data_IF_650282237469
#
_entry.id   IF_650282237469
#
_cell.length_a   1.000
_cell.length_b   1.000
_cell.length_c   1.000
_cell.angle_alpha   90.00
_cell.angle_beta   90.00
_cell.angle_gamma   90.00
#
_symmetry.space_group_name_H-M   'P 1'
#
loop_
_entity.id
_entity.type
_entity.pdbx_description
1 polymer ?
#
# COMPACT_ATOMS: atom_id res chain seq x y z
N UNK A 1 47.55 -17.89 -52.81
CA UNK A 1 47.24 -18.07 -51.03
C UNK A 1 45.92 -16.74 -50.54
N UNK A 2 44.72 -16.81 -50.84
CA UNK A 2 44.14 -16.05 -50.30
C UNK A 2 43.19 -16.48 -48.94
N UNK A 3 43.59 -16.65 -47.92
CA UNK A 3 42.56 -16.97 -47.02
C UNK A 3 41.55 -16.09 -46.75
N UNK A 4 40.01 -16.37 -46.47
CA UNK A 4 39.18 -15.47 -46.12
C UNK A 4 38.85 -15.96 -44.90
N UNK A 5 38.86 -15.19 -44.22
CA UNK A 5 38.25 -15.50 -42.78
C UNK A 5 36.68 -15.09 -42.53
N UNK A 6 36.51 -16.46 -42.00
CA UNK A 6 34.59 -16.17 -41.43
C UNK A 6 34.59 -14.92 -40.82
N UNK A 7 33.52 -13.76 -40.80
CA UNK A 7 33.27 -12.73 -40.30
C UNK A 7 31.72 -13.84 -39.03
N UNK A 8 32.51 -13.91 -37.64
CA UNK A 8 31.42 -14.47 -36.69
C UNK A 8 30.93 -13.54 -36.22
N UNK A 9 29.20 -13.51 -37.21
CA UNK A 9 27.76 -12.83 -36.16
C UNK A 9 28.09 -13.62 -34.94
N UNK A 10 27.99 -12.49 -33.90
CA UNK A 10 28.09 -12.10 -32.51
C UNK A 10 26.15 -12.06 -33.01
N UNK A 11 25.55 -13.12 -32.35
CA UNK A 11 23.87 -12.93 -31.67
C UNK A 11 24.11 -12.26 -30.77
N UNK A 12 23.79 -10.68 -30.34
CA UNK A 12 23.13 -10.17 -29.36
C UNK A 12 22.02 -10.72 -28.85
N UNK A 13 22.49 -11.84 -28.29
CA UNK A 13 21.01 -12.12 -26.74
C UNK A 13 20.63 -11.07 -26.22
N UNK A 14 18.97 -10.80 -26.45
CA UNK A 14 18.30 -9.28 -25.57
C UNK A 14 18.05 -10.07 -24.73
N UNK A 15 18.96 -10.00 -23.75
CA UNK A 15 18.14 -10.30 -21.83
C UNK A 15 16.80 -10.03 -22.07
N UNK A 16 16.17 -10.44 -22.50
CA UNK A 16 14.49 -10.00 -22.52
C UNK A 16 14.63 -9.23 -20.21
N UNK A 17 14.36 -8.18 -19.96
CA UNK A 17 14.51 -7.79 -18.69
C UNK A 17 13.63 -8.29 -18.28
N UNK A 18 14.12 -9.43 -16.82
CA UNK A 18 12.60 -10.09 -16.39
C UNK A 18 12.68 -8.92 -15.49
N UNK A 19 11.44 -8.73 -15.41
CA UNK A 19 10.34 -8.32 -14.23
C UNK A 19 10.68 -8.38 -13.16
N UNK A 20 10.44 -7.90 -11.97
CA UNK A 20 10.77 -7.70 -10.69
C UNK A 20 10.70 -8.65 -10.39
N UNK A 21 10.88 -9.56 -9.76
CA UNK A 21 11.60 -10.73 -9.24
C UNK A 21 10.15 -10.91 -7.38
N UNK A 22 10.12 -9.28 -7.25
CA UNK A 22 9.98 -9.93 -6.11
C UNK A 22 8.94 -8.33 -5.68
N UNK A 23 8.18 -8.49 -4.90
CA UNK A 23 6.41 -7.83 -4.36
C UNK A 23 7.03 -7.46 -3.17
N UNK A 24 7.61 -6.81 -2.26
CA UNK A 24 8.04 -7.37 -1.28
C UNK A 24 6.92 -5.98 -0.17
N UNK A 25 6.48 -5.30 -0.44
CA UNK A 25 5.61 -4.33 0.69
C UNK A 25 4.09 -4.37 -0.03
N UNK A 26 3.51 -3.59 0.73
CA UNK A 26 2.53 -2.73 0.37
C UNK A 26 3.01 -1.87 -1.04
N UNK A 27 2.35 -1.91 -1.96
CA UNK A 27 2.29 -1.47 -3.41
C UNK A 27 4.04 -1.34 -4.03
N UNK A 28 4.43 -2.55 -3.40
CA UNK A 28 5.39 -3.09 -4.34
C UNK A 28 6.78 -2.71 -4.07
N UNK A 29 8.01 -2.67 -5.20
CA UNK A 29 9.75 -2.56 -4.59
C UNK A 29 9.53 -1.49 -4.30
N UNK A 30 9.46 -0.37 -5.40
CA UNK A 30 9.22 1.53 -4.79
C UNK A 30 8.14 1.74 -4.18
N UNK A 31 7.03 0.99 -3.77
CA UNK A 31 5.72 1.27 -2.77
C UNK A 31 4.69 2.63 -3.79
N UNK A 32 4.88 2.46 -4.46
CA UNK A 32 4.58 3.24 -5.63
C UNK A 32 3.69 2.73 -6.61
N UNK A 33 3.47 1.45 -6.54
CA UNK A 33 2.51 0.69 -7.27
C UNK A 33 3.08 0.11 -8.62
N UNK A 34 4.19 0.83 -9.22
CA UNK A 34 4.58 0.11 -10.89
C UNK A 34 5.20 -0.57 -10.02
N UNK A 35 5.61 -1.77 -11.32
CA UNK A 35 6.03 -2.98 -11.90
C UNK A 35 6.52 -2.49 -13.66
N UNK A 36 7.89 -3.55 -13.48
CA UNK A 36 8.55 -3.68 -14.70
C UNK A 36 8.26 -4.84 -15.09
N UNK A 37 7.57 -5.64 -14.75
CA UNK A 37 7.04 -6.71 -15.52
C UNK A 37 6.14 -6.66 -16.82
N UNK A 38 6.47 -7.34 -17.47
CA UNK A 38 6.47 -7.73 -19.04
C UNK A 38 5.65 -9.00 -19.19
N UNK A 39 4.67 -8.93 -20.36
CA UNK A 39 4.17 -10.39 -20.65
C UNK A 39 2.76 -10.95 -20.17
N UNK A 40 2.04 -9.34 -19.25
CA UNK A 40 1.42 -9.93 -17.95
C UNK A 40 -0.01 -10.39 -18.64
N UNK A 41 -0.90 -10.64 -18.96
CA UNK A 41 -2.09 -11.53 -19.05
C UNK A 41 -3.00 -10.26 -19.29
N UNK A 42 -3.19 -10.07 -20.10
CA UNK A 42 -4.94 -8.54 -20.38
C UNK A 42 -5.96 -9.06 -19.97
N UNK A 43 -6.63 -10.46 -19.85
CA UNK A 43 -7.76 -10.97 -19.96
C UNK A 43 -7.60 -12.00 -19.13
N UNK A 44 -8.55 -12.10 -17.80
CA UNK A 44 -8.30 -13.64 -17.04
C UNK A 44 -10.42 -13.43 -16.35
N UNK A 45 -10.56 -15.24 -15.95
CA UNK A 45 -12.00 -15.07 -15.71
C UNK A 45 -11.32 -16.60 -14.81
N UNK A 46 -12.41 -17.12 -14.24
CA UNK A 46 -12.21 -18.50 -13.25
C UNK A 46 -11.57 -19.31 -13.95
N UNK A 47 -11.98 -19.76 -15.43
CA UNK A 47 -11.38 -20.51 -16.09
C UNK A 47 -10.26 -20.16 -17.14
N UNK A 48 -10.14 -18.63 -16.94
CA UNK A 48 -8.98 -18.37 -18.04
C UNK A 48 -7.90 -17.66 -17.46
N UNK A 49 -6.76 -17.95 -17.69
CA UNK A 49 -5.03 -17.51 -17.14
C UNK A 49 -5.47 -17.72 -15.67
N UNK A 50 -5.78 -18.68 -15.08
CA UNK A 50 -5.76 -18.45 -13.60
C UNK A 50 -4.70 -20.10 -13.78
N UNK A 51 -3.76 -19.69 -13.47
CA UNK A 51 -2.37 -20.84 -13.15
C UNK A 51 -2.79 -21.89 -11.91
N UNK A 52 -3.44 -20.88 -10.68
CA UNK A 52 -3.63 -21.94 -9.54
C UNK A 52 -4.41 -21.15 -8.61
N UNK A 53 -5.65 -21.14 -8.23
CA UNK A 53 -5.97 -20.22 -6.79
C UNK A 53 -6.38 -21.57 -5.74
N UNK A 54 -6.17 -20.57 -4.38
CA UNK A 54 -6.02 -21.59 -3.27
C UNK A 54 -6.81 -20.57 -2.09
N UNK A 55 -7.71 -21.34 -1.62
CA UNK A 55 -8.88 -20.98 -0.44
C UNK A 55 -7.65 -20.02 0.61
N UNK A 56 -8.26 -19.34 1.09
CA UNK A 56 -7.64 -18.52 2.43
C UNK A 56 -9.01 -18.56 3.18
N UNK A 57 -8.37 -19.06 4.56
CA UNK A 57 -9.76 -19.33 5.69
C UNK A 57 -9.75 -17.91 6.25
N UNK A 58 -10.62 -17.83 7.00
CA UNK A 58 -10.94 -16.70 7.82
C UNK A 58 -10.83 -15.11 6.71
N UNK A 59 -11.06 -13.81 7.72
CA UNK A 59 -10.94 -12.02 6.40
C UNK A 59 -9.74 -11.93 6.57
N UNK A 60 -9.12 -11.22 5.83
CA UNK A 60 -7.93 -10.23 6.14
C UNK A 60 -7.67 -9.39 4.46
N UNK A 61 -7.27 -8.24 4.86
CA UNK A 61 -7.26 -7.45 3.28
C UNK A 61 -5.82 -6.58 3.43
N UNK A 62 -5.00 -8.15 3.95
CA UNK A 62 -3.85 -7.56 3.79
C UNK A 62 -3.01 -7.75 1.83
N UNK A 63 -2.49 -7.42 1.50
CA UNK A 63 -2.00 -7.63 -0.10
C UNK A 63 -0.75 -8.56 0.40
N UNK A 64 -0.85 -9.53 -0.72
CA UNK A 64 0.08 -10.61 -0.87
C UNK A 64 1.50 -9.94 -1.18
N UNK A 65 2.39 -10.30 -0.80
CA UNK A 65 3.89 -10.22 -0.46
C UNK A 65 4.59 -11.02 -1.24
N UNK A 66 5.28 -10.66 -1.86
CA UNK A 66 6.32 -11.92 -2.93
C UNK A 66 8.15 -11.37 -2.86
N UNK A 67 8.62 -12.54 -2.24
CA UNK A 67 9.95 -13.09 -2.05
C UNK A 67 10.33 -14.48 -2.19
N UNK A 68 11.07 -14.39 -3.54
CA UNK A 68 11.22 -15.66 -4.43
C UNK A 68 10.18 -16.30 -4.28
N UNK A 69 10.08 -17.57 -4.00
CA UNK A 69 9.39 -18.74 -4.34
C UNK A 69 7.94 -18.27 -3.27
N UNK A 70 8.69 -17.57 -1.82
CA UNK A 70 7.10 -17.24 -0.89
C UNK A 70 5.86 -15.78 -1.33
N UNK A 71 4.66 -16.31 -0.79
CA UNK A 71 4.33 -15.27 -0.91
C UNK A 71 3.63 -15.21 0.36
N UNK A 72 2.82 -14.00 1.02
CA UNK A 72 2.83 -14.04 2.50
C UNK A 72 1.66 -13.29 2.52
N UNK A 73 0.62 -13.33 3.61
CA UNK A 73 -1.06 -13.13 3.86
C UNK A 73 -0.96 -12.81 5.30
N UNK A 74 -2.20 -12.02 5.37
CA UNK A 74 -2.57 -12.72 6.69
C UNK A 74 -4.16 -12.45 7.24
N UNK A 75 -4.64 -13.24 8.17
CA UNK A 75 -6.52 -13.19 8.24
C UNK A 75 -6.50 -13.37 9.69
N UNK A 76 -7.65 -12.83 9.88
CA UNK A 76 -7.87 -13.23 11.27
C UNK A 76 -9.38 -13.91 11.76
N UNK A 77 -9.77 -14.06 12.76
CA UNK A 77 -11.15 -15.06 13.13
C UNK A 77 -12.05 -13.61 12.73
N UNK A 78 -13.64 -14.30 12.20
CA UNK A 78 -14.58 -13.45 12.50
C UNK A 78 -14.59 -12.36 13.51
N UNK A 79 -14.49 -12.86 15.15
CA UNK A 79 -14.45 -12.22 16.27
C UNK A 79 -13.14 -11.49 16.12
N UNK A 80 -11.88 -11.93 15.42
CA UNK A 80 -10.95 -11.02 15.74
C UNK A 80 -10.21 -11.30 16.92
N UNK A 81 -10.48 -12.63 17.77
CA UNK A 81 -9.66 -13.24 18.74
C UNK A 81 -8.49 -14.13 18.12
N UNK A 82 -8.27 -14.79 17.15
CA UNK A 82 -7.39 -15.38 16.62
C UNK A 82 -6.54 -14.86 15.33
N UNK A 83 -5.47 -14.40 15.15
CA UNK A 83 -4.63 -13.59 14.15
C UNK A 83 -3.80 -14.60 13.19
N UNK A 84 -3.84 -15.07 12.43
CA UNK A 84 -3.06 -15.86 11.03
C UNK A 84 -2.38 -15.00 9.98
N UNK A 85 -1.23 -15.84 9.97
CA UNK A 85 -0.50 -16.39 9.21
C UNK A 85 -0.32 -16.82 8.30
N UNK A 86 -0.06 -16.72 6.80
CA UNK A 86 0.34 -17.98 5.88
C UNK A 86 1.16 -17.69 4.90
N UNK A 87 2.16 -18.61 4.88
CA UNK A 87 3.28 -18.53 3.42
C UNK A 87 2.68 -19.72 2.71
N UNK A 88 2.86 -18.98 1.00
CA UNK A 88 2.32 -19.80 -0.06
C UNK A 88 3.27 -20.04 -1.01
N UNK A 89 3.28 -21.72 -1.40
CA UNK A 89 4.59 -21.54 -2.46
C UNK A 89 4.07 -20.71 -3.95
N UNK A 90 4.76 -19.82 -4.34
CA UNK A 90 4.31 -18.92 -5.41
C UNK A 90 4.12 -19.68 -6.60
N UNK A 91 4.73 -20.86 -6.64
CA UNK A 91 4.39 -21.65 -8.10
C UNK A 91 3.87 -22.42 -8.43
N UNK A 92 3.23 -23.43 -7.11
CA UNK A 92 2.23 -24.25 -6.88
C UNK A 92 0.88 -24.04 -6.37
N UNK A 93 0.82 -23.00 -5.69
CA UNK A 93 -0.11 -22.33 -4.37
C UNK A 93 -0.19 -23.00 -3.79
N UNK A 94 0.53 -23.97 -2.96
CA UNK A 94 0.30 -24.63 -1.87
C UNK A 94 0.32 -23.99 -0.86
N UNK A 95 -0.47 -23.97 0.43
CA UNK A 95 -0.03 -23.85 1.45
C UNK A 95 1.15 -24.32 2.19
N UNK A 96 2.32 -23.65 2.43
CA UNK A 96 3.55 -24.09 3.12
C UNK A 96 3.34 -24.02 4.44
N UNK A 97 2.51 -23.03 4.73
CA UNK A 97 2.47 -23.04 6.58
C UNK A 97 1.02 -22.06 6.60
N UNK A 98 0.68 -22.10 7.50
CA UNK A 98 -0.82 -21.33 7.72
C UNK A 98 -0.77 -21.85 9.08
N UNK A 99 -0.73 -20.65 10.62
CA UNK A 99 -0.55 -20.34 11.49
C UNK A 99 -1.22 -19.53 12.50
N UNK A 100 -1.90 -19.90 13.97
CA UNK A 100 -2.15 -18.77 14.62
C UNK A 100 -0.48 -18.00 14.91
N UNK A 101 -0.62 -16.80 14.69
CA UNK A 101 0.36 -16.04 14.99
C UNK A 101 0.25 -15.30 16.64
N UNK A 102 -1.25 -15.05 16.57
CA UNK A 102 -1.74 -14.11 18.49
C UNK A 102 -2.94 -14.78 18.42
N UNK A 103 -3.22 -14.98 19.66
CA UNK A 103 -4.65 -14.51 20.84
C UNK A 103 -4.95 -13.26 20.64
N UNK A 104 -6.09 -12.63 20.80
CA UNK A 104 -6.43 -11.51 21.60
C UNK A 104 -7.38 -12.21 21.85
N UNK A 105 -7.72 -12.09 23.39
CA UNK A 105 -8.54 -11.86 24.50
C UNK A 105 -9.94 -11.13 23.98
N UNK A 106 -9.71 -9.82 24.02
CA UNK A 106 -10.61 -8.90 23.90
C UNK A 106 -10.26 -8.31 22.63
N UNK A 107 -10.22 -8.42 21.32
CA UNK A 107 -10.42 -7.10 20.30
C UNK A 107 -11.45 -6.32 19.93
N UNK A 108 -10.45 -5.06 19.78
CA UNK A 108 -10.83 -4.27 19.15
C UNK A 108 -12.28 -4.01 18.48
N UNK A 109 -13.01 -3.19 18.46
CA UNK A 109 -13.72 -2.52 17.24
C UNK A 109 -13.23 -2.97 15.99
N UNK A 110 -13.68 -3.48 15.02
CA UNK A 110 -13.02 -3.14 13.64
C UNK A 110 -14.36 -2.94 12.38
N UNK A 111 -14.21 -1.86 11.82
CA UNK A 111 -15.57 -1.23 10.82
C UNK A 111 -15.79 -2.49 9.73
N UNK A 112 -16.83 -2.44 9.27
CA UNK A 112 -16.98 -3.33 8.12
C UNK A 112 -16.23 -3.49 6.76
N UNK A 113 -15.41 -2.74 6.84
CA UNK A 113 -14.95 -2.13 5.03
C UNK A 113 -13.23 -2.55 5.83
N UNK A 114 -12.95 -2.74 7.23
CA UNK A 114 -11.73 -3.37 7.72
C UNK A 114 -11.83 -4.54 8.61
N UNK A 115 -10.39 -5.31 8.77
CA UNK A 115 -10.32 -6.31 9.35
C UNK A 115 -9.47 -6.64 10.74
N UNK A 116 -9.13 -7.39 11.51
CA UNK A 116 -7.83 -7.59 12.54
C UNK A 116 -6.70 -7.71 11.41
N UNK A 117 -6.51 -7.66 10.24
CA UNK A 117 -5.80 -8.41 9.18
C UNK A 117 -5.89 -7.61 8.10
N UNK A 118 -6.08 -6.11 8.21
CA UNK A 118 -5.44 -5.79 7.22
C UNK A 118 -4.31 -4.95 6.62
N UNK A 119 -3.66 -4.87 7.90
CA UNK A 119 -2.13 -4.39 7.25
C UNK A 119 -1.21 -5.15 6.43
N UNK A 120 -0.95 -4.97 5.52
CA UNK A 120 0.28 -5.81 4.56
C UNK A 120 1.58 -6.03 5.00
N UNK A 121 2.04 -7.39 5.39
CA UNK A 121 3.17 -7.94 5.90
C UNK A 121 4.13 -7.04 4.70
N UNK A 122 5.55 -6.80 5.33
CA UNK A 122 6.83 -6.61 4.87
C UNK A 122 7.99 -7.48 4.50
N UNK A 123 8.55 -7.71 3.66
CA UNK A 123 9.53 -8.94 3.62
C UNK A 123 11.03 -8.68 2.92
N UNK A 124 11.60 -8.98 3.48
CA UNK A 124 13.33 -9.19 2.87
C UNK A 124 13.65 -10.70 3.04
N UNK A 125 15.19 -10.64 2.37
CA UNK A 125 15.67 -12.07 2.36
C UNK A 125 15.53 -12.71 3.66
N UNK A 126 15.30 -13.67 4.20
CA UNK A 126 15.62 -14.58 5.51
C UNK A 126 14.73 -13.70 6.57
N UNK A 127 13.33 -12.64 6.37
CA UNK A 127 12.77 -12.13 7.31
C UNK A 127 11.53 -11.72 6.65
N UNK A 128 10.16 -11.78 7.71
CA UNK A 128 9.23 -11.61 7.06
C UNK A 128 8.54 -10.44 8.57
N UNK A 129 7.97 -9.06 8.27
CA UNK A 129 7.62 -8.56 8.83
C UNK A 129 6.52 -8.05 8.78
N UNK A 130 5.11 -8.51 10.58
CA UNK A 130 4.22 -9.09 10.05
C UNK A 130 3.31 -7.87 11.45
N UNK A 131 2.58 -6.97 11.35
CA UNK A 131 1.69 -6.41 11.92
C UNK A 131 0.22 -6.47 12.05
N UNK A 132 -0.59 -6.52 13.51
CA UNK A 132 -1.80 -6.46 13.25
C UNK A 132 -1.90 -5.06 14.15
N UNK A 133 -1.42 -4.18 14.12
CA UNK A 133 -1.78 -2.70 14.80
C UNK A 133 -1.65 -3.13 16.30
N UNK A 134 -2.23 -2.40 17.30
CA UNK A 134 -2.03 -2.65 18.82
C UNK A 134 -1.86 -4.24 19.18
N UNK A 135 -2.55 -5.22 17.66
CA UNK A 135 -2.65 -6.70 18.72
C UNK A 135 -1.46 -7.47 18.68
N UNK A 136 -0.60 -6.74 18.45
CA UNK A 136 1.32 -7.33 17.83
C UNK A 136 1.62 -7.13 16.83
N UNK A 137 2.99 -7.01 16.72
CA UNK A 137 3.90 -7.12 15.73
C UNK A 137 5.15 -8.02 15.78
N UNK A 138 5.81 -8.84 14.93
CA UNK A 138 6.75 -9.79 14.92
C UNK A 138 7.48 -9.78 13.60
N UNK A 139 8.70 -10.40 13.82
CA UNK A 139 9.47 -11.11 12.69
C UNK A 139 9.82 -12.08 12.96
N UNK A 140 9.50 -13.29 11.70
CA UNK A 140 9.48 -14.27 11.10
C UNK A 140 10.73 -14.57 10.64
N UNK A 141 11.70 -16.10 10.68
CA UNK A 141 12.76 -16.19 10.09
C UNK A 141 11.85 -17.19 8.80
N UNK A 142 12.33 -16.81 7.48
CA UNK A 142 11.37 -17.22 6.49
C UNK A 142 11.88 -18.41 6.22
N UNK A 143 12.48 -19.20 6.15
CA UNK A 143 12.75 -20.42 6.07
C UNK A 143 12.77 -21.36 7.14
N UNK A 144 13.34 -21.34 8.63
CA UNK A 144 12.48 -21.77 9.72
C UNK A 144 11.06 -21.69 10.07
N UNK A 145 10.33 -20.68 10.03
CA UNK A 145 8.78 -20.62 10.53
C UNK A 145 9.01 -19.67 11.41
N UNK A 146 10.06 -19.91 12.37
CA UNK A 146 10.57 -19.21 13.67
C UNK A 146 10.23 -18.30 13.93
N UNK A 147 9.40 -17.61 14.99
CA UNK A 147 9.20 -16.21 15.13
C UNK A 147 10.53 -15.42 16.00
N UNK A 148 10.92 -14.35 15.46
CA UNK A 148 12.75 -14.27 16.11
C UNK A 148 12.39 -12.55 16.88
N UNK A 149 11.24 -12.44 17.30
CA UNK A 149 10.63 -11.20 18.35
C UNK A 149 9.28 -10.96 17.97
N UNK A 150 8.68 -10.58 19.04
CA UNK A 150 7.34 -9.96 18.97
C UNK A 150 7.20 -8.89 19.54
N UNK A 151 6.18 -7.54 19.65
CA UNK A 151 5.75 -7.27 20.52
C UNK A 151 4.29 -6.25 20.53
N UNK A 152 3.71 -6.77 21.87
CA UNK A 152 2.18 -6.62 22.05
C UNK A 152 2.23 -5.14 23.03
N UNK A 153 3.04 -4.91 23.72
CA UNK A 153 3.15 -3.30 24.17
C UNK A 153 3.14 -1.96 23.27
N UNK A 154 2.63 -1.96 21.90
CA UNK A 154 2.17 -0.49 21.73
C UNK A 154 0.96 -0.37 21.35
N UNK A 155 0.58 0.50 22.53
CA UNK A 155 -0.69 0.78 22.43
C UNK A 155 -1.31 1.92 21.96
N UNK A 156 -2.04 1.69 21.46
CA UNK A 156 -3.25 2.59 20.01
C UNK A 156 -5.02 1.44 20.17
N UNK A 157 -5.47 2.54 20.42
CA UNK A 157 -6.97 2.25 20.49
C UNK A 157 -7.08 2.29 18.74
N UNK A 158 -6.63 1.53 17.87
CA UNK A 158 -7.40 1.91 16.40
C UNK A 158 -8.95 2.24 16.30
N UNK A 159 -9.95 1.69 17.10
CA UNK A 159 -11.45 1.94 17.27
C UNK A 159 -12.04 1.39 16.02
N UNK A 160 -11.30 1.46 14.76
CA UNK A 160 -12.20 0.96 13.42
C UNK A 160 -11.18 -0.11 12.84
N UNK A 161 -10.14 -0.52 13.68
CA UNK A 161 -9.07 -1.58 12.47
C UNK A 161 -8.19 -0.92 12.41
N UNK A 162 -6.97 -1.56 12.39
CA UNK A 162 -5.57 -0.77 12.17
C UNK A 162 -5.53 -0.88 10.75
N UNK A 163 -5.07 -0.30 9.48
CA UNK A 163 -4.59 -0.39 8.33
C UNK A 163 -3.44 -0.34 7.89
N UNK A 164 -2.03 0.47 8.38
CA UNK A 164 -1.02 1.03 8.15
C UNK A 164 -0.13 0.31 7.80
N UNK A 165 0.09 0.35 6.85
CA UNK A 165 1.49 -1.36 6.50
C UNK A 165 3.03 -1.24 7.21
N UNK A 166 3.59 -1.63 7.59
CA UNK A 166 5.18 -1.87 8.01
C UNK A 166 5.74 -1.40 6.42
N UNK A 167 6.72 -0.86 7.16
CA UNK A 167 8.23 -0.61 5.80
C UNK A 167 9.23 -0.80 6.45
N UNK A 168 10.07 -0.93 5.79
CA UNK A 168 11.74 -1.17 5.77
C UNK A 168 12.23 -0.10 5.34
N UNK A 169 13.49 0.51 6.10
CA UNK A 169 14.36 1.35 5.53
C UNK A 169 15.81 1.54 6.24
N UNK A 170 16.71 0.71 6.05
CA UNK A 170 17.77 0.32 6.02
C UNK A 170 17.58 -0.74 7.70
N UNK A 171 18.11 -0.46 8.69
CA UNK A 171 17.95 -1.42 10.02
C UNK A 171 16.50 -1.05 10.22
N UNK A 172 15.64 -0.17 10.08
CA UNK A 172 14.57 0.12 10.66
C UNK A 172 13.35 -0.68 10.02
N UNK A 173 12.35 -0.90 11.04
CA UNK A 173 10.91 -1.03 10.74
C UNK A 173 10.28 -0.27 11.07
N UNK A 174 9.42 0.73 10.34
CA UNK A 174 9.03 1.58 10.42
C UNK A 174 7.52 2.03 10.24
N UNK A 175 6.66 2.36 10.77
CA UNK A 175 4.90 2.37 11.57
C UNK A 175 4.72 3.27 11.79
N UNK A 176 3.33 3.43 11.61
CA UNK A 176 2.28 5.08 12.23
C UNK A 176 1.22 3.97 12.83
N UNK A 177 0.86 4.89 13.89
CA UNK A 177 -0.60 4.17 15.29
C UNK A 177 -1.55 5.74 15.04
N UNK A 178 -2.10 5.96 14.62
CA UNK A 178 -3.35 7.00 14.51
C UNK A 178 -4.60 6.39 14.72
N UNK A 179 -4.26 5.94 15.85
CA UNK A 179 -5.35 5.54 17.32
C UNK A 179 -6.58 6.60 17.26
N UNK A 180 -7.59 6.65 18.04
CA UNK A 180 -8.53 7.64 18.62
C UNK A 180 -8.09 7.88 19.83
N UNK A 181 -7.16 7.32 20.39
CA UNK A 181 -6.83 7.68 21.70
C UNK A 181 -5.46 8.46 21.77
N UNK A 182 -4.47 7.64 20.63
CA UNK A 182 -2.97 8.28 20.24
C UNK A 182 -2.68 8.60 18.99
N UNK A 183 -1.60 9.39 18.58
CA UNK A 183 -1.34 9.49 17.02
C UNK A 183 0.08 10.01 17.18
N UNK A 184 1.13 8.76 16.48
CA UNK A 184 2.78 8.39 16.55
C UNK A 184 3.22 7.58 15.14
N UNK A 185 4.22 8.37 15.07
CA UNK A 185 5.39 6.95 14.13
C UNK A 185 6.49 6.61 15.28
N UNK A 186 6.49 5.27 14.66
CA UNK A 186 7.78 4.58 15.43
C UNK A 186 8.73 3.54 14.54
N UNK A 187 10.14 3.47 14.42
CA UNK A 187 10.53 3.07 14.41
C UNK A 187 11.31 1.74 15.38
N UNK A 188 11.44 0.83 14.69
CA UNK A 188 11.99 -0.87 15.52
C UNK A 188 13.08 -0.74 14.95
N UNK A 189 14.21 -1.45 15.49
CA UNK A 189 15.19 -2.31 14.84
C UNK A 189 14.88 -3.32 14.31
N UNK A 190 15.24 -3.67 13.30
CA UNK A 190 14.35 -4.65 12.07
C UNK A 190 15.06 -6.33 12.90
N UNK A 191 16.17 -6.28 13.58
CA UNK A 191 16.41 -7.35 14.42
C UNK A 191 15.96 -8.07 15.27
N UNK A 192 15.58 -6.69 16.36
CA UNK A 192 15.32 -7.04 17.84
C UNK A 192 14.26 -6.75 17.92
N UNK A 193 13.24 -6.10 17.08
CA UNK A 193 12.27 -5.82 17.54
C UNK A 193 11.96 -4.30 18.60
N UNK A 194 13.68 -3.78 19.02
CA UNK A 194 13.32 -2.66 20.11
C UNK A 194 13.16 -1.56 19.32
N UNK A 195 12.55 -0.52 19.92
CA UNK A 195 12.10 0.64 19.80
C UNK A 195 13.45 1.87 19.89
N UNK A 196 13.67 1.91 18.46
CA UNK A 196 14.77 3.28 18.15
C UNK A 196 14.33 4.54 18.45
N UNK A 197 13.11 4.69 17.69
CA UNK A 197 12.83 6.10 18.31
C UNK A 197 10.87 5.93 18.09
N UNK A 198 10.16 7.00 18.92
CA UNK A 198 8.70 6.79 18.73
C UNK A 198 8.71 8.51 18.51
N UNK A 199 7.64 8.92 17.70
CA UNK A 199 7.71 10.69 17.54
C UNK A 199 6.36 11.00 17.67
N UNK A 200 5.46 11.89 18.29
CA UNK A 200 3.84 12.12 18.57
C UNK A 200 3.72 12.88 17.23
N UNK A 201 2.59 12.73 16.92
CA UNK A 201 2.14 13.96 16.14
C UNK A 201 2.27 15.43 16.74
N UNK A 202 2.76 16.38 15.89
CA UNK A 202 2.35 17.60 16.81
C UNK A 202 1.34 18.42 16.40
N UNK A 203 0.49 18.33 15.09
CA UNK A 203 -0.59 18.70 15.22
C UNK A 203 -1.34 18.96 16.42
N UNK A 204 -2.12 20.17 16.57
CA UNK A 204 -3.17 20.98 17.53
C UNK A 204 -4.22 19.97 16.70
N UNK A 205 -5.41 19.47 17.12
CA UNK A 205 -6.49 18.89 16.56
C UNK A 205 -7.56 19.75 16.04
N UNK A 206 -7.55 20.81 17.29
CA UNK A 206 -8.54 21.92 17.21
C UNK A 206 -9.84 21.68 17.77
N UNK A 207 -10.27 20.49 18.48
CA UNK A 207 -11.20 19.49 18.48
C UNK A 207 -11.36 19.01 19.86
N UNK A 208 -10.98 19.88 20.98
CA UNK A 208 -11.13 19.21 22.57
C UNK A 208 -12.05 20.49 23.05
N UNK A 209 -13.25 19.79 23.97
CA UNK A 209 -14.24 20.74 24.30
C UNK A 209 -13.56 20.94 25.61
N UNK A 210 -14.39 21.93 27.01
CA UNK A 210 -13.61 22.45 27.89
C UNK A 210 -13.30 21.34 28.94
N UNK A 211 -13.42 20.12 28.92
CA UNK A 211 -12.87 19.01 30.04
C UNK A 211 -11.65 17.74 28.95
N UNK A 212 -11.31 18.87 27.87
CA UNK A 212 -10.05 18.23 27.53
C UNK A 212 -10.64 17.05 26.62
N UNK A 213 -11.59 16.57 26.50
CA UNK A 213 -12.18 15.13 25.45
C UNK A 213 -12.14 15.45 24.23
N UNK A 214 -11.82 15.19 23.39
CA UNK A 214 -11.93 14.95 21.90
C UNK A 214 -13.18 14.54 21.21
N UNK A 215 -13.38 15.68 20.44
CA UNK A 215 -14.86 15.64 19.62
C UNK A 215 -14.99 14.05 19.20
N UNK A 216 -16.26 13.57 19.16
CA UNK A 216 -16.31 12.11 19.06
C UNK A 216 -15.55 11.20 19.05
N UNK A 217 -15.28 11.49 20.64
CA UNK A 217 -14.28 10.30 20.82
C UNK A 217 -12.93 10.01 19.93
N UNK A 218 -12.59 11.27 19.63
CA UNK A 218 -11.55 11.14 18.81
C UNK A 218 -11.30 10.22 17.81
N UNK A 219 -12.70 10.47 17.06
CA UNK A 219 -12.53 9.39 15.63
C UNK A 219 -12.29 10.25 15.24
N UNK A 220 -12.22 11.43 14.64
CA UNK A 220 -11.27 12.37 13.58
C UNK A 220 -9.99 12.42 13.83
N UNK A 221 -9.54 11.87 14.59
CA UNK A 221 -7.80 11.94 14.57
C UNK A 221 -7.24 10.78 14.04
N UNK A 222 -7.99 9.88 13.32
CA UNK A 222 -7.70 8.50 12.98
C UNK A 222 -6.98 8.60 11.52
N UNK A 223 -6.09 8.07 11.53
CA UNK A 223 -5.26 7.19 9.73
C UNK A 223 -4.72 6.34 9.78
N UNK A 224 -4.73 5.83 8.09
CA UNK A 224 -4.29 4.29 7.72
C UNK A 224 -3.56 4.57 7.39
N UNK A 225 -3.07 5.21 6.64
CA UNK A 225 -1.97 5.31 5.60
C UNK A 225 -0.93 4.84 6.02
N UNK A 226 -0.18 3.99 4.81
CA UNK A 226 1.43 3.56 4.92
C UNK A 226 2.40 4.49 4.54
N UNK A 227 2.85 4.71 5.69
CA UNK A 227 4.37 5.93 5.04
C UNK A 227 5.18 5.29 3.77
N UNK A 228 5.55 6.75 3.43
CA UNK A 228 6.72 6.22 2.13
C UNK A 228 8.08 6.99 2.35
N UNK A 229 9.48 6.14 2.33
CA UNK A 229 10.48 6.99 2.67
C UNK A 229 11.37 7.37 0.96
N UNK A 230 11.58 8.54 0.53
CA UNK A 230 11.92 8.87 -0.48
C UNK A 230 13.39 9.90 -0.43
N UNK A 231 14.11 9.98 -1.03
CA UNK A 231 15.14 11.11 -1.26
C UNK A 231 14.83 11.98 -2.14
N UNK A 232 14.97 13.06 -1.06
CA UNK A 232 14.09 14.63 -2.00
C UNK A 232 15.43 15.35 -1.59
N UNK A 233 15.06 16.18 -2.40
CA UNK A 233 16.62 17.23 -2.52
C UNK A 233 18.04 16.72 -1.96
N UNK A 234 18.18 15.44 -2.22
CA UNK A 234 19.82 15.09 -1.72
C UNK A 234 19.39 14.76 -0.38
N UNK A 235 17.99 14.52 0.39
CA UNK A 235 18.21 14.16 2.03
C UNK A 235 17.31 12.66 1.76
N UNK A 236 17.03 11.96 2.31
CA UNK A 236 16.34 10.84 2.82
C UNK A 236 15.10 11.33 4.13
N UNK A 237 13.92 11.40 3.40
CA UNK A 237 12.73 11.75 4.29
C UNK A 237 11.50 11.39 4.59
N UNK A 238 10.72 10.53 5.37
CA UNK A 238 9.64 9.93 5.95
C UNK A 238 8.22 10.33 5.52
N UNK A 239 8.01 10.25 4.21
CA UNK A 239 6.34 10.94 4.18
C UNK A 239 5.30 10.33 5.15
N UNK A 240 4.72 10.46 5.84
CA UNK A 240 3.91 10.53 6.37
C UNK A 240 2.54 10.93 7.26
N UNK A 241 1.28 10.20 6.10
CA UNK A 241 -0.17 11.41 6.36
C UNK A 241 -0.69 10.71 7.48
N UNK A 242 -1.32 11.12 8.60
CA UNK A 242 -2.05 11.65 9.92
C UNK A 242 -3.43 11.60 9.30
N UNK A 243 -4.21 12.01 10.42
CA UNK A 243 -5.88 12.56 9.93
C UNK A 243 -5.89 13.71 9.38
N UNK A 244 -5.10 14.52 10.36
CA UNK A 244 -5.91 16.11 10.10
C UNK A 244 -4.27 16.90 9.22
N UNK A 245 -3.24 15.89 9.11
CA UNK A 245 -2.30 16.45 8.30
C UNK A 245 -1.18 15.73 7.65
N UNK A 246 -0.37 15.83 7.03
CA UNK A 246 0.55 15.53 6.37
C UNK A 246 2.05 15.44 6.90
N UNK A 247 3.10 14.80 7.08
CA UNK A 247 4.36 14.91 7.89
C UNK A 247 5.33 14.67 7.07
N UNK A 248 6.92 15.19 7.39
CA UNK A 248 7.66 14.53 6.85
C UNK A 248 9.14 14.67 8.27
N UNK A 249 9.35 13.49 8.26
CA UNK A 249 10.29 13.30 9.20
C UNK A 249 11.86 12.63 8.64
N UNK A 250 12.79 13.24 9.37
CA UNK A 250 14.48 12.30 9.71
C UNK A 250 13.50 10.61 9.47
N UNK A 251 13.67 9.36 8.77
CA UNK A 251 13.36 8.14 8.67
C UNK A 251 14.76 7.34 9.82
N UNK A 252 15.58 7.97 10.38
CA UNK A 252 16.49 7.63 11.20
C UNK A 252 16.44 8.37 12.37
N UNK A 253 15.89 9.24 12.93
CA UNK A 253 15.76 9.73 14.21
C UNK A 253 14.32 10.04 14.80
N UNK A 254 13.33 10.04 13.60
CA UNK A 254 11.75 10.37 13.56
C UNK A 254 11.94 11.63 13.94
N UNK A 255 13.12 12.73 13.53
CA UNK A 255 12.40 14.31 14.17
C UNK A 255 11.68 14.65 12.75
N UNK A 256 10.53 15.56 13.30
CA UNK A 256 9.94 16.26 12.55
C UNK A 256 10.59 17.33 11.37
N UNK A 257 10.35 17.13 10.43
CA UNK A 257 10.92 18.19 8.97
C UNK A 257 10.32 19.13 8.74
N UNK A 258 9.07 18.54 8.21
CA UNK A 258 8.29 19.49 8.06
C UNK A 258 6.64 19.23 8.37
N UNK A 259 5.61 19.80 8.24
CA UNK A 259 4.07 19.40 8.38
C UNK A 259 3.32 20.47 7.29
N UNK A 260 2.00 19.60 6.62
CA UNK A 260 0.84 20.40 6.33
C UNK A 260 -0.25 19.98 7.19
N UNK A 261 -1.14 20.92 7.51
CA UNK A 261 -2.19 20.76 8.21
C UNK A 261 -3.24 20.97 7.50
N UNK A 262 -4.35 19.82 7.33
CA UNK A 262 -5.71 20.41 6.55
C UNK A 262 -7.09 19.50 7.97
N UNK A 263 -7.49 20.81 8.00
CA UNK A 263 -8.05 20.13 9.55
C UNK A 263 -9.97 19.74 9.00
N UNK A 264 -10.16 19.97 7.40
CA UNK A 264 -11.29 19.95 7.17
C UNK A 264 -12.13 18.15 7.23
N UNK A 265 -10.62 17.63 6.75
CA UNK A 265 -10.85 16.07 6.40
C UNK A 265 -9.94 14.98 7.60
N UNK A 266 -10.03 14.18 7.20
CA UNK A 266 -9.73 13.09 8.58
C UNK A 266 -9.49 11.56 7.52
N UNK A 267 -9.12 10.95 8.39
CA UNK A 267 -8.57 9.33 7.93
C UNK A 267 -8.34 9.31 6.30
N UNK A 268 -6.76 9.99 6.44
CA UNK A 268 -5.95 9.18 5.68
C UNK A 268 -5.54 7.54 4.87
N UNK A 269 -5.84 7.25 4.12
CA UNK A 269 -5.37 5.72 3.82
C UNK A 269 -4.49 5.21 2.90
N UNK A 270 -4.39 6.62 1.92
CA UNK A 270 -3.68 6.21 0.99
C UNK A 270 -1.92 6.31 1.39
N UNK A 271 -1.57 5.53 0.48
CA UNK A 271 0.41 5.95 0.48
C UNK A 271 0.63 6.95 -0.65
N UNK A 272 1.44 7.96 0.19
CA UNK A 272 1.55 9.27 -0.92
C UNK A 272 2.67 8.84 -2.21
N UNK A 273 2.53 9.87 -3.02
CA UNK A 273 3.40 9.25 -4.57
C UNK A 273 4.36 10.72 -4.69
N UNK A 274 5.20 10.70 -4.98
CA UNK A 274 6.36 11.69 -5.02
C UNK A 274 6.73 11.63 -6.74
N UNK A 275 6.87 12.82 -7.18
CA UNK A 275 7.53 12.82 -8.70
C UNK A 275 7.22 14.18 -8.94
N UNK A 276 8.59 14.91 -9.72
CA UNK A 276 8.47 15.90 -10.39
C UNK A 276 8.56 17.22 -9.36
N UNK A 277 9.02 16.81 -8.39
CA UNK A 277 9.57 17.69 -7.17
C UNK A 277 8.09 18.46 -6.33
N UNK A 278 7.41 17.16 -6.24
CA UNK A 278 5.74 17.70 -5.54
C UNK A 278 5.48 15.85 -5.09
N UNK A 279 5.21 16.02 -3.84
CA UNK A 279 4.70 14.83 -3.21
C UNK A 279 2.85 15.24 -3.30
N UNK A 280 2.19 13.84 -3.88
CA UNK A 280 0.69 13.74 -4.16
C UNK A 280 -0.07 12.74 -2.73
N UNK A 281 -1.12 13.35 -2.62
CA UNK A 281 -2.03 12.80 -1.54
C UNK A 281 -3.12 12.92 -1.32
N UNK A 282 -4.33 11.80 -1.23
CA UNK A 282 -5.28 12.29 -1.48
C UNK A 282 -5.30 12.54 0.65
N UNK A 283 -6.07 13.63 1.10
CA UNK A 283 -6.40 13.69 2.18
C UNK A 283 -7.00 12.96 3.19
N UNK A 284 -8.05 11.83 2.65
CA UNK A 284 -9.15 11.07 3.34
C UNK A 284 -10.94 10.98 3.04
N UNK A 285 -11.50 11.40 3.90
CA UNK A 285 -12.64 11.25 4.32
C UNK A 285 -12.76 12.21 4.72
N UNK A 286 -14.77 12.67 4.49
CA UNK A 286 -15.71 13.97 4.33
C UNK A 286 -15.48 14.47 3.22
N UNK A 287 -14.64 15.44 3.05
CA UNK A 287 -14.55 16.37 1.77
C UNK A 287 -13.08 16.31 1.50
N UNK A 288 -12.96 15.05 1.26
CA UNK A 288 -11.58 14.94 0.69
C UNK A 288 -10.94 15.57 -0.19
N UNK A 289 -9.71 15.79 -0.41
CA UNK A 289 -9.14 16.14 -1.21
C UNK A 289 -7.56 15.58 -2.07
N UNK A 290 -6.94 16.25 -3.57
CA UNK A 290 -5.74 15.50 -3.52
C UNK A 290 -5.16 17.34 -3.67
N UNK A 291 -4.02 16.96 -2.86
CA UNK A 291 -2.95 18.08 -2.68
C UNK A 291 -1.76 17.63 -3.49
N UNK A 292 -1.31 18.63 -3.93
CA UNK A 292 0.03 18.43 -4.29
C UNK A 292 0.47 19.18 -3.57
N UNK A 293 2.00 18.95 -2.73
CA UNK A 293 2.62 19.73 -2.17
C UNK A 293 4.19 19.89 -2.45
N UNK A 294 4.80 21.04 -2.86
CA UNK A 294 6.37 21.37 -3.23
C UNK A 294 7.27 20.43 -2.39
N UNK A 295 7.97 19.74 -2.75
CA UNK A 295 9.10 19.49 -1.82
C UNK A 295 9.91 20.18 -1.02
N UNK A 296 10.71 20.08 0.23
CA UNK A 296 11.61 20.72 0.47
C UNK A 296 10.51 21.13 1.63
N UNK A 297 11.22 22.92 2.33
CA UNK A 297 10.89 23.17 3.25
C UNK A 297 11.15 22.70 4.80
N UNK A 298 10.63 23.48 5.74
CA UNK A 298 10.77 23.40 7.12
C UNK A 298 9.85 24.13 8.08
N UNK A 299 9.42 23.12 9.10
CA UNK A 299 7.92 23.72 9.87
C UNK A 299 7.13 23.52 9.32
N UNK A 300 5.76 24.45 9.52
CA UNK A 300 4.82 24.69 9.38
C UNK A 300 4.65 24.71 7.70
N UNK A 301 4.25 24.69 6.82
CA UNK A 301 4.20 24.42 4.91
C UNK A 301 3.35 24.39 4.23
N UNK A 302 2.08 24.31 5.58
CA UNK A 302 0.84 24.26 4.69
C UNK A 302 0.24 25.96 4.11
N UNK A 303 0.74 26.82 3.70
CA UNK A 303 0.65 27.97 3.23
C UNK A 303 1.26 28.26 2.16
N UNK A 304 2.53 28.02 2.10
CA UNK A 304 3.99 28.15 1.39
C UNK A 304 4.38 26.88 0.08
N UNK A 305 3.75 25.67 0.66
CA UNK A 305 4.45 24.77 -0.38
C UNK A 305 2.73 24.08 -0.85
N UNK A 306 1.90 24.19 -0.85
CA UNK A 306 0.60 23.52 -1.18
C UNK A 306 0.62 24.31 -2.61
N UNK A 307 0.81 23.29 -3.68
CA UNK A 307 1.21 24.04 -5.16
C UNK A 307 -0.48 24.25 -5.95
N UNK A 308 -0.95 23.18 -5.63
CA UNK A 308 -2.95 23.17 -6.15
C UNK A 308 -3.79 22.27 -5.40
N UNK A 309 -4.80 22.15 -5.56
CA UNK A 309 -5.97 20.99 -4.85
C UNK A 309 -6.77 20.69 -6.14
N UNK A 310 -7.18 19.29 -6.08
CA UNK A 310 -8.44 18.89 -6.39
C UNK A 310 -9.27 18.57 -5.58
N UNK A 311 -10.73 18.80 -5.61
CA UNK A 311 -11.31 18.50 -4.44
C UNK A 311 -12.37 17.72 -5.04
N UNK A 312 -12.88 17.17 -6.25
CA UNK A 312 -13.67 16.31 -6.79
C UNK A 312 -13.00 14.90 -7.74
N UNK A 313 -13.49 13.83 -7.77
CA UNK A 313 -13.03 12.73 -7.85
C UNK A 313 -11.86 11.95 -7.07
N UNK A 314 -11.70 12.61 -6.20
CA UNK A 314 -10.92 12.14 -4.98
C UNK A 314 -10.91 10.96 -4.25
N UNK A 315 -10.15 9.71 -4.31
CA UNK A 315 -10.12 8.07 -3.97
C UNK A 315 -10.29 8.65 -2.18
N UNK A 316 -10.95 7.91 -1.08
CA UNK A 316 -10.40 7.70 -0.03
C UNK A 316 -9.72 6.80 0.83
N UNK A 317 -10.44 5.31 0.07
CA UNK A 317 -9.43 4.51 0.49
C UNK A 317 -8.06 3.98 -1.12
N UNK A 318 -8.54 4.15 -2.30
CA UNK A 318 -7.20 3.63 -3.53
C UNK A 318 -6.29 4.92 -3.11
N UNK A 319 -4.76 4.04 -2.87
CA UNK A 319 -3.93 5.21 -3.64
C UNK A 319 -3.79 5.75 -5.09
N UNK A 320 -3.14 6.60 -5.31
CA UNK A 320 -2.71 7.50 -7.07
C UNK A 320 -1.78 6.45 -7.45
N UNK A 321 -1.74 6.54 -8.82
CA UNK A 321 -0.71 6.77 -9.54
C UNK A 321 -0.19 7.95 -10.50
N UNK A 322 1.36 7.92 -10.41
CA UNK A 322 1.91 8.78 -11.45
C UNK A 322 2.72 8.26 -12.71
N UNK A 323 2.09 8.48 -13.88
CA UNK A 323 2.85 7.84 -14.97
C UNK A 323 2.85 9.04 -15.59
N UNK A 324 3.87 8.80 -16.21
CA UNK A 324 4.35 10.02 -17.37
C UNK A 324 3.98 11.66 -17.20
N UNK A 325 4.45 11.97 -15.90
CA UNK A 325 3.29 13.57 -15.38
C UNK A 325 1.88 13.43 -15.57
N UNK A 326 1.26 12.36 -15.02
CA UNK A 326 -0.23 12.51 -15.66
C UNK A 326 -0.26 11.17 -14.23
N UNK A 327 -1.16 11.78 -12.96
CA UNK A 327 -2.03 11.23 -12.17
C UNK A 327 -3.06 10.69 -12.40
N UNK A 328 -3.24 9.06 -12.05
CA UNK A 328 -4.45 8.65 -12.04
C UNK A 328 -4.99 7.80 -10.90
N UNK A 329 -6.12 8.55 -11.04
CA UNK A 329 -7.38 7.80 -9.35
C UNK A 329 -8.53 7.23 -9.76
N UNK A 330 -8.68 6.38 -8.86
CA UNK A 330 -10.00 5.90 -9.26
C UNK A 330 -10.51 6.30 -7.63
N UNK A 331 -11.76 6.79 -7.83
CA UNK A 331 -13.08 7.19 -6.91
C UNK A 331 -13.57 5.73 -6.66
N UNK A 332 -13.74 5.95 -5.06
CA UNK A 332 -14.33 4.76 -4.28
C UNK A 332 -15.41 4.04 -4.86
N UNK A 333 -16.08 5.34 -5.61
CA UNK A 333 -17.56 4.95 -6.48
C UNK A 333 -17.72 4.62 -8.16
N UNK A 334 -16.42 4.45 -8.29
CA UNK A 334 -15.92 3.90 -9.98
C UNK A 334 -15.77 4.77 -10.76
N UNK A 335 -15.39 6.21 -10.55
CA UNK A 335 -15.37 7.24 -10.83
C UNK A 335 -13.53 7.32 -11.68
N UNK A 336 -12.83 6.67 -12.05
CA UNK A 336 -11.65 7.28 -12.96
C UNK A 336 -11.52 8.11 -13.32
N UNK A 337 -10.41 8.92 -13.27
CA UNK A 337 -9.77 10.13 -13.22
C UNK A 337 -8.15 10.01 -13.66
N UNK A 338 -8.17 10.88 -14.58
CA UNK A 338 -6.88 11.53 -15.09
C UNK A 338 -6.53 13.16 -14.81
N UNK A 339 -5.57 13.47 -14.26
CA UNK A 339 -5.09 15.14 -14.04
C UNK A 339 -3.62 14.75 -14.42
N UNK A 340 -2.91 16.75 -15.10
CA UNK A 340 -1.79 16.64 -14.96
C UNK A 340 -1.14 17.07 -13.49
N UNK A 341 0.13 16.10 -13.44
CA UNK A 341 0.63 16.63 -12.14
C UNK A 341 0.96 17.84 -11.92
N UNK A 342 1.16 18.89 -12.52
CA UNK A 342 2.60 20.17 -12.71
C UNK A 342 1.25 20.86 -12.49
N UNK A 343 -0.65 21.02 -12.87
CA UNK A 343 -1.31 22.14 -12.61
C UNK A 343 -2.37 21.65 -11.81
N UNK A 344 -2.38 20.33 -11.84
CA UNK A 344 -3.99 19.68 -11.42
C UNK A 344 -4.95 19.60 -11.75
N UNK A 345 -4.88 20.19 -13.21
CA UNK A 345 -5.92 20.58 -14.37
C UNK A 345 -6.79 19.04 -14.40
N UNK A 346 -8.02 18.26 -14.64
CA UNK A 346 -8.49 17.26 -15.39
C UNK A 346 -7.97 17.33 -16.79
N UNK A 347 -7.95 16.17 -16.65
CA UNK A 347 -7.65 15.94 -18.32
C UNK A 347 -8.93 14.75 -19.08
N UNK A 348 -9.17 14.02 -18.45
CA UNK A 348 -10.36 13.40 -18.24
C UNK A 348 -10.96 12.73 -16.82
N UNK A 349 -12.26 12.25 -16.90
CA UNK A 349 -12.94 11.65 -15.90
C UNK A 349 -14.09 10.83 -16.89
N UNK A 350 -13.97 9.08 -16.43
CA UNK A 350 -14.99 8.76 -16.81
C UNK A 350 -15.10 7.36 -15.88
N UNK A 351 -16.77 7.35 -15.77
CA UNK A 351 -17.53 6.01 -14.81
C UNK A 351 -16.88 4.62 -15.45
N UNK A 352 -16.21 3.94 -14.77
CA UNK A 352 -15.65 2.46 -14.92
C UNK A 352 -16.59 1.92 -14.04
N UNK A 353 -17.28 2.34 -12.94
CA UNK A 353 -18.22 1.47 -12.41
C UNK A 353 -17.91 0.25 -11.11
N UNK A 354 -18.62 0.14 -10.49
CA UNK A 354 -18.10 -0.62 -9.25
C UNK A 354 -17.70 0.11 -8.08
N UNK A 355 -17.57 -0.45 -7.44
CA UNK A 355 -16.73 0.14 -5.68
C UNK A 355 -15.28 -0.35 -5.57
N UNK A 356 -14.27 0.74 -5.12
CA UNK A 356 -12.83 0.63 -5.22
C UNK A 356 -12.33 0.62 -3.35
N UNK A 357 -11.67 -0.59 -2.89
CA UNK A 357 -11.56 0.09 -2.05
C UNK A 357 -9.47 -0.70 -2.50
N UNK A 358 -9.47 -1.18 -3.39
CA UNK A 358 -7.95 -1.90 -3.65
C UNK A 358 -6.93 -0.89 -4.08
N UNK A 359 -6.16 -0.65 -4.29
CA UNK A 359 -5.05 0.81 -4.90
C UNK A 359 -4.44 0.34 -6.41
N UNK A 360 -4.79 0.57 -7.28
CA UNK A 360 -3.99 0.09 -8.52
C UNK A 360 -3.20 0.27 -8.46
N UNK A 361 -2.65 -0.06 -9.39
CA UNK A 361 -0.96 -0.48 -10.24
C UNK A 361 -0.55 -0.67 -11.62
N UNK A 362 0.28 0.31 -12.06
CA UNK A 362 1.11 0.50 -13.23
C UNK A 362 2.05 -0.63 -13.35
N UNK A 363 1.71 -1.35 -14.30
CA UNK A 363 2.54 -2.40 -15.43
C UNK A 363 2.29 -2.86 -16.59
N UNK A 364 3.69 -3.50 -16.94
CA UNK A 364 3.26 -3.87 -18.48
C UNK A 364 2.78 -3.09 -19.52
N UNK A 365 2.96 -1.42 -19.37
CA UNK A 365 2.29 -0.12 -19.74
C UNK A 365 0.91 -0.02 -19.93
N UNK A 366 0.69 -0.39 -18.81
CA UNK A 366 -1.16 -0.23 -18.41
C UNK A 366 -1.55 0.16 -17.05
N UNK A 367 -2.65 0.81 -16.88
CA UNK A 367 -2.94 0.91 -15.58
C UNK A 367 -4.47 -0.16 -15.50
N UNK A 368 -3.82 -0.63 -14.20
CA UNK A 368 -4.92 -1.82 -13.55
C UNK A 368 -5.63 -1.35 -12.31
N UNK A 369 -7.34 -1.54 -12.32
CA UNK A 369 -7.65 -0.81 -11.30
C UNK A 369 -8.92 -2.18 -10.79
N UNK A 370 -9.09 -2.33 -9.88
CA UNK A 370 -9.72 -3.86 -9.28
C UNK A 370 -10.60 -3.63 -8.08
N UNK A 371 -11.98 -3.64 -8.49
CA UNK A 371 -12.90 -3.79 -7.72
C UNK A 371 -13.61 -4.29 -7.21
N UNK A 372 -14.56 -4.23 -5.65
CA UNK A 372 -15.05 -4.82 -4.76
C UNK A 372 -15.89 -5.71 -5.26
N UNK A 373 -16.25 -5.85 -6.20
CA UNK A 373 -17.61 -7.00 -7.12
C UNK A 373 -16.22 -7.95 -8.03
N UNK A 374 -15.43 -7.55 -8.30
CA UNK A 374 -13.92 -8.72 -8.57
C UNK A 374 -13.59 -8.15 -9.80
N UNK A 375 -14.43 -7.15 -10.53
CA UNK A 375 -13.95 -6.52 -12.11
C UNK A 375 -12.67 -6.38 -11.98
N UNK A 376 -11.99 -6.53 -13.02
CA UNK A 376 -10.41 -5.65 -13.09
C UNK A 376 -10.90 -4.95 -14.39
N UNK A 377 -10.72 -3.88 -14.47
CA UNK A 377 -10.68 -2.75 -15.45
C UNK A 377 -9.20 -2.57 -15.80
N UNK A 378 -8.79 -2.54 -16.93
CA UNK A 378 -7.40 -2.36 -18.16
C UNK A 378 -7.66 -1.04 -18.51
N UNK A 379 -6.67 0.07 -18.46
CA UNK A 379 -6.57 1.33 -19.13
C UNK A 379 -4.99 1.34 -19.33
N UNK A 380 -5.67 2.40 -20.51
CA UNK A 380 -4.09 2.60 -21.31
C UNK A 380 -3.78 3.47 -20.49
N UNK A 381 -2.47 4.30 -20.18
CA UNK A 381 -2.13 5.68 -20.05
C UNK A 381 -2.18 6.77 -21.10
N UNK A 382 -2.33 7.28 -20.27
CA UNK A 382 -2.29 9.17 -22.02
C UNK A 382 -3.44 9.88 -20.90
N UNK A 383 -3.44 10.64 -22.51
CA UNK A 383 -4.46 11.96 -22.36
C UNK A 383 -5.88 12.00 -22.74
N UNK A 384 -5.86 10.65 -22.87
CA UNK A 384 -7.38 10.34 -24.00
C UNK A 384 -8.04 8.92 -23.28
N UNK A 385 -9.02 8.80 -22.66
CA UNK A 385 -9.30 7.43 -21.76
C UNK A 385 -9.79 6.68 -22.67
N UNK A 386 -8.85 5.86 -22.45
CA UNK A 386 -8.69 4.16 -23.63
C UNK A 386 -9.16 3.22 -22.65
N UNK A 387 -10.01 2.35 -22.53
CA UNK A 387 -10.69 0.84 -21.51
C UNK A 387 -9.85 0.02 -22.84
N UNK A 388 -8.88 -0.98 -22.33
CA UNK A 388 -8.02 -1.80 -23.05
C UNK A 388 -9.14 -2.96 -22.48
N UNK A 389 -9.10 -3.55 -21.68
CA UNK A 389 -9.92 -4.68 -20.92
C UNK A 389 -10.24 -4.46 -20.18
N UNK A 390 -11.16 -6.02 -19.53
CA UNK A 390 -11.79 -6.12 -18.45
C UNK A 390 -12.25 -7.68 -18.44
N UNK A 391 -11.84 -7.94 -17.22
CA UNK A 391 -11.81 -9.99 -16.44
C UNK A 391 -12.88 -9.53 -15.30
N UNK A 392 -12.80 -10.35 -14.72
CA UNK A 392 -13.86 -10.59 -13.73
C UNK A 392 -13.15 -12.09 -12.91
N UNK A 393 -13.19 -11.94 -11.74
CA UNK A 393 -13.40 -13.18 -10.44
C UNK A 393 -13.88 -13.32 -9.60
N UNK A 394 -14.55 -14.11 -8.66
CA UNK A 394 -15.41 -14.45 -8.08
C UNK A 394 -15.16 -13.64 -6.66
N UNK A 395 -15.89 -13.33 -5.70
CA UNK A 395 -15.96 -12.35 -4.01
C UNK A 395 -14.86 -11.57 -3.98
N UNK A 396 -14.61 -10.85 -5.34
CA UNK A 396 -13.89 -9.18 -5.06
C UNK A 396 -12.79 -9.04 -4.25
N UNK A 397 -12.04 -7.56 -4.84
CA UNK A 397 -11.23 -7.15 -4.13
C UNK A 397 -11.40 -6.28 -3.05
N UNK A 398 -10.71 -6.45 -1.68
CA UNK A 398 -10.44 -5.56 -1.05
C UNK A 398 -8.91 -5.38 -1.25
N UNK A 399 -8.19 -6.20 -1.20
CA UNK A 399 -6.47 -6.18 -1.18
C UNK A 399 -6.00 -5.98 -2.24
N UNK A 400 -4.77 -5.05 -2.71
CA UNK A 400 -4.19 -4.73 -3.71
C UNK A 400 -3.31 -5.82 -4.29
N UNK A 401 -3.35 -5.75 -5.68
CA UNK A 401 -2.84 -7.06 -6.36
C UNK A 401 -0.35 -7.31 -5.94
N UNK A 402 -0.13 -8.40 -5.82
CA UNK A 402 1.31 -8.18 -5.90
C UNK A 402 1.65 -8.51 -8.04
N UNK A 403 2.88 -7.94 -8.03
CA UNK A 403 3.14 -8.72 -9.52
C UNK A 403 4.52 -8.93 -9.14
N UNK A 404 4.82 -10.35 -9.76
CA UNK A 404 6.27 -10.70 -9.83
C UNK A 404 6.73 -11.83 -10.89
N UNK A 405 7.66 -11.57 -11.43
CA UNK A 405 8.32 -11.83 -12.94
C UNK A 405 6.94 -11.23 -13.85
N UNK A 406 5.99 -12.49 -14.50
CA UNK A 406 5.04 -12.15 -15.65
C UNK A 406 3.61 -12.66 -15.07
N UNK A 407 3.56 -12.36 -13.90
CA UNK A 407 1.97 -12.95 -13.00
C UNK A 407 1.61 -11.63 -12.29
N UNK A 408 0.12 -11.78 -11.96
CA UNK A 408 -0.42 -11.21 -10.82
C UNK A 408 -0.70 -12.49 -9.64
N UNK A 409 -0.59 -11.66 -8.88
CA UNK A 409 -1.10 -12.21 -7.19
C UNK A 409 -2.08 -11.46 -6.17
N UNK A 410 -3.44 -12.11 -6.97
CA UNK A 410 -4.68 -11.38 -6.56
C UNK A 410 -5.30 -12.16 -5.20
N UNK A 411 -5.86 -11.35 -4.64
CA UNK A 411 -6.30 -11.79 -3.28
C UNK A 411 -8.17 -11.31 -3.48
N UNK A 412 -8.84 -12.13 -3.56
CA UNK A 412 -10.00 -11.58 -3.43
C UNK A 412 -10.42 -12.18 -1.63
N UNK A 413 -11.63 -12.35 -1.78
CA UNK A 413 -12.14 -12.11 0.13
C UNK A 413 -12.27 -13.06 0.45
N UNK A 414 -12.04 -14.73 -0.52
CA UNK A 414 -11.79 -16.27 0.12
C UNK A 414 -10.52 -16.55 -0.35
N UNK A 415 -9.90 -16.59 -1.69
CA UNK A 415 -8.93 -17.04 -2.21
C UNK A 415 -7.73 -15.99 -3.06
N UNK A 416 -6.48 -16.76 -2.78
CA UNK A 416 -5.40 -15.90 -3.60
C UNK A 416 -5.44 -17.15 -4.90
N UNK A 417 -5.00 -15.81 -6.04
CA UNK A 417 -5.40 -16.42 -7.36
C UNK A 417 -3.56 -16.06 -7.51
N UNK A 418 -3.00 -16.70 -8.62
CA UNK A 418 -1.83 -16.57 -9.68
C UNK A 418 -2.55 -16.52 -11.32
N UNK A 419 -2.20 -15.30 -11.45
CA UNK A 419 -2.60 -15.09 -12.64
C UNK A 419 -1.21 -15.12 -13.93
N UNK A 420 -1.44 -15.80 -15.01
CA UNK A 420 -0.80 -15.87 -16.04
C UNK A 420 -1.02 -16.34 -17.26
N UNK A 421 -0.72 -15.43 -18.50
CA UNK A 421 -0.49 -15.81 -19.92
C UNK A 421 -0.32 -17.49 -19.73
N UNK A 422 -1.27 -18.29 -20.41
CA UNK A 422 -1.20 -19.24 -20.19
C UNK A 422 -1.17 -19.98 -21.65
#
# INVERSE_FOLDING_TARGET
MTRILPTLFLLWSCAAARGAENWPQFRGPGGDGHSDARGLPLEWSETRNVVWKTAVHDRGWSSPVVFGKQIWLTSASKDGRELFVFCIDRETGKIVRDWKLFDVPQPQFAHAFNTHASPTPVIEQGRVYITFGAAGTAAIDTRTFRVLWERRDIECNHFRGAGSSPILFGNLLLMHFDGSDVQFVIALDKRTGRTVWKTPRSIDFQDLDKDGKPAAEGDLRKAFATPHVARIDGRWELISLGAKAAYSYDPLTGKELWRVEERDQHSASTRPVIGHGMIFFPTGFSTGQLLAVRTGGNGLITDTHIAWRVKRGVPNKPSILLVDGLIYLIGDNGIASCIDSKSGEQVWQQRIGGEYSASPVYADGRLWFFSEDGKTTVLKPGRVFEKLAESRLDNGFLASPAIAGKAFFIRTRTHLYRIEQR
#
